data_IF_081469617948
#
_entry.id   IF_081469617948
#
_cell.length_a   1.000
_cell.length_b   1.000
_cell.length_c   1.000
_cell.angle_alpha   90.00
_cell.angle_beta   90.00
_cell.angle_gamma   90.00
#
_symmetry.space_group_name_H-M   'P 1'
#
loop_
_entity.id
_entity.type
_entity.pdbx_description
1 polymer ?
#
# COMPACT_ATOMS: atom_id res chain seq x y z
N UNK A 1 -3.56 25.80 17.08
CA UNK A 1 -4.14 24.51 15.87
C UNK A 1 -3.26 23.96 15.31
N UNK A 2 -2.76 22.61 14.86
CA UNK A 2 -2.39 21.67 14.01
C UNK A 2 -2.56 21.51 13.15
N UNK A 3 -1.77 21.71 11.96
CA UNK A 3 -2.32 21.60 10.43
C UNK A 3 -1.22 20.67 9.70
N UNK A 4 -2.23 20.19 9.19
CA UNK A 4 -1.77 18.81 8.22
C UNK A 4 -2.44 18.64 6.86
N UNK A 5 -1.79 18.23 6.10
CA UNK A 5 -1.99 18.17 4.58
C UNK A 5 -2.51 16.82 4.43
N UNK A 6 -2.76 16.16 3.71
CA UNK A 6 -3.70 14.76 3.01
C UNK A 6 -3.40 15.04 1.91
N UNK A 7 -2.13 13.67 1.20
CA UNK A 7 -2.11 14.24 -0.66
C UNK A 7 -2.05 12.93 -0.37
N UNK A 8 -3.60 13.09 -1.31
CA UNK A 8 -4.41 11.48 -2.66
C UNK A 8 -3.25 11.73 -3.75
N UNK A 9 -2.40 10.98 -4.07
CA UNK A 9 -1.68 11.05 -5.62
C UNK A 9 -0.77 9.74 -5.99
N UNK A 10 -0.34 9.97 -7.19
CA UNK A 10 0.30 8.56 -7.42
C UNK A 10 1.70 8.78 -7.75
N UNK A 11 2.54 9.27 -9.07
CA UNK A 11 3.59 9.59 -9.39
C UNK A 11 4.24 10.92 -9.62
N UNK A 12 2.56 11.67 -9.63
CA UNK A 12 2.95 12.88 -9.63
C UNK A 12 3.65 13.65 -8.20
N UNK A 13 3.34 13.41 -7.50
CA UNK A 13 3.92 13.18 -5.87
C UNK A 13 5.46 14.20 -6.39
N UNK A 14 6.11 13.61 -6.97
CA UNK A 14 7.55 13.86 -7.51
C UNK A 14 7.62 15.15 -8.09
N UNK A 15 6.93 15.87 -9.16
CA UNK A 15 6.18 17.21 -9.60
C UNK A 15 6.19 17.83 -8.34
N UNK A 16 5.13 17.90 -7.65
CA UNK A 16 4.35 18.76 -6.80
C UNK A 16 5.01 18.33 -5.74
N UNK A 17 5.85 17.58 -5.08
CA UNK A 17 6.74 17.66 -4.37
C UNK A 17 7.81 18.27 -4.42
N UNK A 18 8.49 18.66 -5.58
CA UNK A 18 9.81 19.36 -6.08
C UNK A 18 9.39 20.83 -6.22
N UNK A 19 7.77 21.30 -7.01
CA UNK A 19 7.51 22.51 -6.59
C UNK A 19 7.17 23.28 -5.41
N UNK A 20 6.54 22.42 -4.36
CA UNK A 20 6.37 22.38 -3.11
C UNK A 20 7.38 22.83 -1.90
N UNK A 21 8.42 22.41 -2.44
CA UNK A 21 9.90 22.71 -1.73
C UNK A 21 10.67 23.82 -1.64
N UNK A 22 10.22 24.66 -2.97
CA UNK A 22 10.38 26.20 -3.17
C UNK A 22 10.02 27.27 -2.29
N UNK A 23 8.64 26.70 -1.59
CA UNK A 23 7.88 27.51 -0.53
C UNK A 23 7.84 27.12 0.31
N UNK A 24 8.14 26.23 0.83
CA UNK A 24 8.52 25.46 1.99
C UNK A 24 8.21 26.48 3.80
N UNK A 25 8.90 27.46 3.13
CA UNK A 25 9.05 28.67 4.04
C UNK A 25 7.90 29.36 4.21
N UNK A 26 6.98 29.09 3.12
CA UNK A 26 5.46 29.75 2.99
C UNK A 26 4.00 29.32 3.53
N UNK A 27 4.55 28.13 4.42
CA UNK A 27 3.66 27.44 5.07
C UNK A 27 3.49 25.96 4.48
N UNK A 28 3.89 25.79 3.97
CA UNK A 28 4.13 23.83 3.36
C UNK A 28 5.58 23.31 4.11
N UNK A 29 5.45 23.59 4.69
CA UNK A 29 6.44 23.03 5.48
C UNK A 29 5.83 22.52 6.96
N UNK A 30 4.57 21.81 6.67
CA UNK A 30 3.32 21.98 7.59
C UNK A 30 3.50 20.08 7.40
N UNK A 31 2.80 19.06 8.29
CA UNK A 31 2.85 17.76 8.49
C UNK A 31 2.30 17.31 7.18
N UNK A 32 2.63 16.44 6.34
CA UNK A 32 2.13 15.83 5.04
C UNK A 32 1.99 14.20 5.50
N UNK A 33 0.69 13.80 4.54
CA UNK A 33 0.08 12.66 4.75
C UNK A 33 -0.47 12.02 3.56
N UNK A 34 0.81 10.98 3.39
CA UNK A 34 -0.06 10.05 1.60
C UNK A 34 -1.18 9.20 1.72
N UNK A 35 -0.94 8.58 0.24
CA UNK A 35 -2.17 7.54 0.24
C UNK A 35 -0.64 6.23 -0.26
N UNK A 36 -1.53 5.45 -0.15
CA UNK A 36 -1.57 3.75 -0.67
C UNK A 36 -0.76 4.25 -2.47
N UNK A 37 -1.14 5.44 -3.16
CA UNK A 37 -0.60 6.00 -4.43
C UNK A 37 0.76 6.25 -4.72
N UNK A 38 1.01 7.13 -3.34
CA UNK A 38 2.63 7.42 -3.36
C UNK A 38 3.38 6.42 -2.83
N UNK A 39 2.88 5.46 -1.37
CA UNK A 39 3.62 4.41 -1.24
C UNK A 39 4.88 3.29 -2.21
N UNK A 40 6.19 3.83 -1.46
CA UNK A 40 6.90 2.58 -2.66
C UNK A 40 7.76 3.88 -3.99
N UNK A 41 7.23 4.71 -4.03
CA UNK A 41 7.45 5.63 -5.44
C UNK A 41 9.01 5.48 -5.38
N UNK A 42 9.53 4.93 -6.71
CA UNK A 42 10.86 5.00 -6.83
C UNK A 42 11.06 6.51 -7.10
N UNK A 43 10.57 6.79 -8.03
CA UNK A 43 11.04 8.03 -8.21
C UNK A 43 10.54 9.05 -7.11
N UNK A 44 10.19 9.13 -5.94
CA UNK A 44 10.15 9.99 -5.19
C UNK A 44 11.55 10.13 -4.22
N UNK A 45 12.17 9.07 -4.05
CA UNK A 45 13.14 8.61 -3.82
C UNK A 45 14.44 9.18 -4.53
N UNK A 46 14.05 8.69 -5.51
CA UNK A 46 15.43 9.43 -6.70
C UNK A 46 15.37 10.48 -7.09
N UNK A 47 14.42 11.32 -7.15
CA UNK A 47 14.38 12.83 -6.87
C UNK A 47 14.89 13.55 -5.54
N UNK A 48 16.11 14.07 -5.38
CA UNK A 48 16.48 14.54 -4.11
C UNK A 48 15.71 16.03 -3.72
N UNK A 49 15.23 16.62 -4.26
CA UNK A 49 14.18 17.62 -3.71
C UNK A 49 13.32 17.42 -3.36
N UNK A 50 12.51 16.28 -4.05
CA UNK A 50 11.00 16.16 -3.70
C UNK A 50 11.15 14.73 -2.88
N UNK A 51 12.34 14.17 -2.47
CA UNK A 51 12.67 13.43 -1.43
C UNK A 51 12.99 14.05 -0.21
N UNK A 52 14.05 15.21 -0.29
CA UNK A 52 14.22 16.28 0.82
C UNK A 52 13.11 16.90 1.77
N UNK A 53 12.37 17.27 0.29
CA UNK A 53 10.81 17.56 1.13
C UNK A 53 9.86 16.62 1.72
N UNK A 54 9.91 15.28 1.55
CA UNK A 54 9.46 14.13 2.01
C UNK A 54 9.55 13.62 3.59
N UNK A 55 10.97 14.21 3.25
CA UNK A 55 11.45 13.68 4.61
C UNK A 55 11.51 15.25 5.74
N UNK A 56 11.61 16.03 5.29
CA UNK A 56 11.74 17.57 5.94
C UNK A 56 10.13 17.38 6.48
N UNK A 57 9.07 17.15 5.95
CA UNK A 57 7.77 16.95 6.17
C UNK A 57 7.04 16.00 6.76
N UNK A 58 8.01 15.37 7.15
CA UNK A 58 7.51 13.46 7.71
C UNK A 58 6.54 12.91 7.04
N UNK A 59 6.84 12.95 5.62
CA UNK A 59 5.57 12.50 4.89
C UNK A 59 5.31 10.71 4.66
N UNK A 60 3.99 10.85 5.46
CA UNK A 60 3.90 9.17 6.31
C UNK A 60 2.83 8.38 5.34
N UNK A 61 3.01 7.32 5.04
CA UNK A 61 2.21 6.73 3.81
C UNK A 61 1.61 5.36 4.56
N UNK A 62 0.83 5.28 4.31
CA UNK A 62 -0.05 3.63 4.02
C UNK A 62 0.36 3.13 2.98
N UNK A 63 0.62 1.46 3.01
CA UNK A 63 -0.03 0.68 2.22
C UNK A 63 -0.41 -0.34 2.91
N UNK A 64 -1.56 -1.64 2.01
CA UNK A 64 -2.12 -2.71 2.43
C UNK A 64 -1.03 -3.41 3.10
N UNK A 65 -1.20 -4.07 4.32
CA UNK A 65 -0.15 -5.11 4.84
C UNK A 65 -0.92 -6.28 4.79
N UNK A 66 -0.16 -7.14 3.63
CA UNK A 66 -0.72 -8.74 3.37
C UNK A 66 -0.15 -9.54 5.04
N UNK A 67 -1.15 -10.59 5.09
CA UNK A 67 -0.78 -11.47 5.88
C UNK A 67 0.46 -12.43 5.71
N UNK A 68 1.19 -12.09 6.66
CA UNK A 68 2.22 -13.46 6.63
C UNK A 68 2.04 -15.05 6.45
N UNK A 69 1.53 -15.50 5.77
CA UNK A 69 1.77 -16.71 6.00
C UNK A 69 2.24 -17.81 5.09
N UNK A 70 2.28 -19.14 5.22
CA UNK A 70 3.08 -19.81 4.00
C UNK A 70 2.90 -19.39 2.65
N UNK A 71 1.64 -19.36 2.52
CA UNK A 71 1.44 -19.22 0.97
C UNK A 71 1.83 -18.08 0.52
N UNK A 72 1.50 -16.62 1.54
CA UNK A 72 2.28 -15.50 0.91
C UNK A 72 3.84 -15.84 1.41
N UNK A 73 4.60 -16.50 1.80
CA UNK A 73 6.26 -16.59 1.57
C UNK A 73 5.98 -17.13 0.04
N UNK A 74 5.96 -18.61 0.23
CA UNK A 74 5.71 -18.87 -1.66
C UNK A 74 5.45 -18.22 -2.68
N UNK A 75 5.12 -17.17 -2.66
CA UNK A 75 4.32 -16.20 -3.58
C UNK A 75 5.90 -15.14 -3.78
N UNK A 76 6.15 -15.13 -2.22
CA UNK A 76 7.15 -13.90 -2.22
C UNK A 76 8.59 -14.55 -3.11
N UNK A 77 8.87 -15.70 -2.26
CA UNK A 77 10.14 -16.04 -3.21
C UNK A 77 10.30 -16.45 -4.40
N UNK A 78 8.78 -16.92 -4.84
CA UNK A 78 8.68 -17.44 -6.87
C UNK A 78 8.40 -15.45 -7.23
N UNK A 79 8.02 -14.94 -7.01
CA UNK A 79 8.09 -13.72 -7.86
C UNK A 79 9.84 -12.99 -7.26
N UNK A 80 9.96 -12.89 -6.16
CA UNK A 80 11.65 -12.41 -5.66
C UNK A 80 12.81 -12.96 -7.01
N UNK A 81 12.69 -14.61 -6.95
CA UNK A 81 13.56 -15.11 -7.80
C UNK A 81 13.35 -14.71 -9.10
N UNK A 82 12.26 -14.75 -9.99
CA UNK A 82 12.21 -14.01 -11.57
C UNK A 82 12.44 -12.77 -11.47
N UNK A 83 12.09 -12.14 -11.03
CA UNK A 83 12.62 -10.39 -10.93
C UNK A 83 13.29 -9.64 -9.99
N UNK A 84 14.39 -10.47 -9.51
CA UNK A 84 15.76 -10.28 -9.01
C UNK A 84 15.04 -9.09 -7.83
N UNK A 85 13.89 -8.98 -7.03
CA UNK A 85 13.69 -7.54 -6.19
C UNK A 85 11.99 -8.23 -5.39
N UNK A 86 12.05 -7.89 -4.18
CA UNK A 86 11.12 -8.28 -3.51
C UNK A 86 9.89 -8.06 -4.00
N UNK A 87 8.60 -8.15 -3.96
CA UNK A 87 7.40 -8.27 -3.83
C UNK A 87 6.35 -6.98 -3.92
N UNK A 88 6.41 -5.94 -3.97
CA UNK A 88 5.25 -5.13 -2.97
C UNK A 88 3.71 -5.91 -2.63
N UNK A 89 3.28 -5.25 -2.00
CA UNK A 89 1.71 -5.71 -1.53
C UNK A 89 0.60 -6.00 -2.51
N UNK A 90 0.59 -5.13 -3.59
CA UNK A 90 0.15 -5.37 -4.64
C UNK A 90 0.08 -6.60 -5.38
N UNK A 91 1.66 -7.17 -5.75
CA UNK A 91 2.06 -8.46 -5.85
C UNK A 91 0.66 -9.56 -5.06
N UNK A 92 0.71 -9.34 -4.12
CA UNK A 92 0.10 -10.61 -3.39
C UNK A 92 -1.64 -11.01 -3.85
N UNK A 93 -2.13 -9.46 -3.96
CA UNK A 93 -3.43 -9.13 -4.06
C UNK A 93 -3.78 -9.19 -5.00
N UNK A 94 -2.50 -9.15 -6.51
CA UNK A 94 -3.23 -9.77 -7.80
C UNK A 94 -3.08 -10.89 -8.06
N UNK A 95 -2.24 -11.73 -7.78
CA UNK A 95 -2.19 -13.21 -7.54
C UNK A 95 -3.57 -14.14 -7.36
N UNK A 96 -4.08 -13.19 -5.76
CA UNK A 96 -5.09 -13.88 -5.69
C UNK A 96 -6.51 -13.40 -6.02
N UNK A 97 -6.49 -12.35 -6.62
CA UNK A 97 -7.59 -11.83 -7.54
C UNK A 97 -7.76 -12.86 -8.86
N UNK A 98 -6.67 -13.54 -9.28
CA UNK A 98 -6.43 -14.26 -10.44
C UNK A 98 -7.28 -15.50 -9.37
N UNK A 99 -6.87 -16.15 -8.44
CA UNK A 99 -7.51 -17.66 -7.97
C UNK A 99 -9.00 -17.18 -7.76
N UNK A 100 -9.52 -15.89 -6.95
CA UNK A 100 -10.80 -16.37 -6.72
C UNK A 100 -11.51 -15.53 -7.96
N UNK A 101 -10.97 -15.29 -9.20
CA UNK A 101 -11.98 -15.31 -10.22
C UNK A 101 -11.76 -16.89 -11.23
N UNK A 102 -10.86 -17.74 -11.21
CA UNK A 102 -10.78 -18.54 -11.28
C UNK A 102 -12.24 -19.57 -10.44
N UNK A 103 -11.48 -19.13 -9.40
CA UNK A 103 -12.66 -20.28 -8.38
C UNK A 103 -14.17 -20.10 -8.70
N UNK A 104 -14.38 -18.79 -8.48
CA UNK A 104 -15.79 -18.21 -9.01
C UNK A 104 -16.39 -18.82 -10.76
N UNK A 105 -15.53 -19.10 -11.59
CA UNK A 105 -15.84 -19.30 -12.53
C UNK A 105 -16.14 -20.80 -12.50
N UNK A 106 -15.59 -21.30 -11.76
CA UNK A 106 -15.60 -22.88 -11.42
C UNK A 106 -17.10 -23.22 -10.89
N UNK A 107 -16.97 -21.98 -9.68
CA UNK A 107 -18.56 -22.39 -9.42
C UNK A 107 -19.42 -21.67 -9.72
N UNK A 108 -19.81 -20.90 -10.97
CA UNK A 108 -20.78 -20.49 -11.89
C UNK A 108 -21.48 -21.82 -12.51
N UNK A 109 -20.60 -22.41 -12.93
CA UNK A 109 -19.92 -23.40 -14.21
C UNK A 109 -20.55 -22.20 -15.46
N UNK A 110 -20.39 -21.81 -15.82
CA UNK A 110 -21.08 -20.73 -16.43
C UNK A 110 -19.89 -19.59 -16.96
N UNK A 111 -19.54 -19.30 -18.22
CA UNK A 111 -18.90 -17.84 -18.46
C UNK A 111 -19.82 -16.87 -18.76
N UNK A 112 -20.48 -16.55 -17.60
CA UNK A 112 -21.17 -15.17 -17.43
C UNK A 112 -20.17 -14.38 -16.69
N UNK A 113 -20.90 -12.83 -16.78
CA UNK A 113 -20.15 -12.12 -15.72
C UNK A 113 -21.71 -11.83 -14.77
N UNK A 114 -22.57 -11.99 -15.01
CA UNK A 114 -23.74 -12.03 -14.34
C UNK A 114 -23.55 -13.21 -13.05
N UNK A 115 -23.30 -14.35 -13.47
CA UNK A 115 -23.22 -15.34 -13.06
C UNK A 115 -22.02 -15.81 -12.21
N UNK A 116 -20.98 -15.41 -12.74
CA UNK A 116 -19.91 -14.94 -11.89
C UNK A 116 -19.91 -13.76 -10.74
N UNK A 117 -20.48 -13.12 -11.14
CA UNK A 117 -20.98 -11.97 -10.13
C UNK A 117 -21.38 -11.97 -8.80
N UNK A 118 -22.59 -13.24 -9.03
CA UNK A 118 -23.29 -13.77 -8.34
C UNK A 118 -23.29 -14.29 -7.20
N UNK A 119 -21.78 -15.14 -7.30
CA UNK A 119 -20.81 -16.15 -6.25
C UNK A 119 -19.86 -15.89 -6.05
N UNK A 120 -19.11 -14.52 -6.44
CA UNK A 120 -17.94 -13.82 -6.64
C UNK A 120 -17.36 -13.66 -4.61
N UNK A 121 -18.81 -13.03 -4.35
CA UNK A 121 -18.49 -12.95 -2.48
C UNK A 121 -18.03 -13.95 -1.59
N UNK A 122 -18.62 -14.69 -2.23
CA UNK A 122 -19.47 -16.36 -1.50
C UNK A 122 -17.60 -17.11 -1.70
N UNK A 123 -17.46 -17.15 -2.77
CA UNK A 123 -15.68 -17.56 -3.15
C UNK A 123 -15.04 -16.58 -2.70
N UNK A 124 -14.81 -15.67 -2.46
CA UNK A 124 -14.07 -14.96 -1.74
C UNK A 124 -13.34 -15.11 -0.42
N UNK A 125 -14.87 -14.80 0.28
CA UNK A 125 -15.49 -14.94 1.80
C UNK A 125 -14.42 -16.87 2.22
N UNK A 126 -14.67 -17.65 1.53
CA UNK A 126 -13.79 -18.78 1.85
C UNK A 126 -12.64 -18.72 1.20
N UNK A 127 -11.67 -17.88 0.91
CA UNK A 127 -10.62 -18.30 -0.08
C UNK A 127 -9.53 -17.28 1.32
N UNK A 128 -8.56 -17.87 1.73
CA UNK A 128 -7.38 -17.55 2.17
C UNK A 128 -6.46 -17.67 1.42
N UNK A 129 -5.82 -15.87 0.89
CA UNK A 129 -4.99 -16.17 -0.27
C UNK A 129 -3.52 -15.74 0.27
N UNK A 130 -2.89 -15.32 -0.70
CA UNK A 130 -1.57 -14.76 -0.47
C UNK A 130 -1.55 -13.37 0.66
N UNK A 131 -2.30 -12.50 0.24
CA UNK A 131 -2.43 -11.21 0.82
C UNK A 131 -3.65 -11.54 2.27
N UNK A 132 -4.17 -12.78 2.64
CA UNK A 132 -4.23 -13.77 3.68
C UNK A 132 -6.57 -13.06 3.20
N UNK A 133 -6.90 -13.34 4.05
CA UNK A 133 -8.56 -13.29 3.76
C UNK A 133 -9.24 -12.39 3.06
N UNK A 134 -10.21 -12.50 2.08
CA UNK A 134 -11.22 -11.77 1.07
C UNK A 134 -11.66 -11.81 1.74
N UNK A 135 -12.51 -11.14 2.75
CA UNK A 135 -13.97 -11.01 2.82
C UNK A 135 -14.16 -9.55 2.21
N UNK A 136 -15.61 -9.25 1.65
CA UNK A 136 -15.74 -8.10 0.71
C UNK A 136 -17.26 -7.61 1.51
N UNK A 137 -17.22 -6.18 1.06
CA UNK A 137 -18.36 -5.90 1.98
C UNK A 137 -19.15 -5.53 0.57
N UNK A 138 -20.64 -4.63 1.08
CA UNK A 138 -21.51 -4.88 0.52
C UNK A 138 -21.40 -3.52 -1.26
N UNK A 139 -20.04 -3.24 -0.93
CA UNK A 139 -19.55 -2.11 -1.88
C UNK A 139 -18.54 -3.13 -3.21
N UNK A 140 -17.84 -4.10 -2.30
CA UNK A 140 -17.14 -5.20 -3.29
C UNK A 140 -16.11 -5.25 -2.39
N UNK A 141 -15.81 -4.33 -1.80
CA UNK A 141 -14.41 -3.33 -1.38
C UNK A 141 -13.75 -4.65 -0.18
N UNK A 142 -12.76 -4.79 -0.16
CA UNK A 142 -12.00 -5.19 1.00
C UNK A 142 -12.27 -4.95 2.22
N UNK A 143 -13.23 -5.58 3.29
CA UNK A 143 -14.04 -5.45 4.84
C UNK A 143 -13.46 -4.92 5.64
N UNK A 144 -11.83 -5.72 5.97
CA UNK A 144 -10.83 -5.49 6.34
C UNK A 144 -9.72 -5.39 6.26
N UNK A 145 -8.40 -4.51 6.53
CA UNK A 145 -7.12 -4.59 6.26
C UNK A 145 -6.39 -3.90 6.92
N UNK A 146 -5.23 -4.70 7.53
CA UNK A 146 -4.06 -3.72 8.20
C UNK A 146 -3.11 -3.08 7.49
N UNK A 147 -2.75 -2.14 7.43
CA UNK A 147 -1.83 -0.87 6.52
C UNK A 147 -0.65 -0.79 7.10
N UNK A 148 0.51 -1.04 6.85
CA UNK A 148 1.77 -0.90 6.75
C UNK A 148 2.52 0.70 6.64
N UNK A 149 2.79 1.57 7.70
CA UNK A 149 3.34 2.91 7.51
C UNK A 149 4.78 2.83 7.13
N UNK A 150 4.78 3.97 6.15
CA UNK A 150 5.99 4.29 5.50
C UNK A 150 6.55 5.80 5.84
N UNK A 151 7.90 5.53 5.97
CA UNK A 151 8.39 7.32 5.39
C UNK A 151 9.20 7.55 4.79
N UNK A 152 9.94 8.68 4.06
CA UNK A 152 11.19 8.39 3.67
C UNK A 152 12.15 9.10 4.73
N UNK A 153 13.64 8.24 5.00
CA UNK A 153 14.16 8.60 5.63
C UNK A 153 15.54 9.26 4.50
N UNK A 154 16.39 9.77 5.75
CA UNK A 154 17.80 10.15 4.92
C UNK A 154 19.03 8.95 5.35
N UNK A 155 19.53 8.24 4.19
CA UNK A 155 20.95 7.74 4.45
C UNK A 155 22.00 8.33 3.83
N UNK A 156 22.62 8.81 4.59
CA UNK A 156 24.15 9.80 4.35
C UNK A 156 23.62 10.80 3.21
N UNK A 157 23.71 10.65 1.91
CA UNK A 157 23.08 11.36 1.04
C UNK A 157 22.17 11.11 -0.52
N UNK A 158 21.35 9.23 0.15
CA UNK A 158 20.40 9.39 -0.44
C UNK A 158 19.36 9.20 0.69
N UNK A 159 17.64 8.96 -0.34
CA UNK A 159 16.87 8.46 0.57
C UNK A 159 16.27 7.14 -0.04
N UNK A 160 15.55 6.52 1.23
CA UNK A 160 14.75 5.33 1.26
C UNK A 160 14.19 5.24 2.34
N UNK A 161 12.93 4.18 1.18
CA UNK A 161 11.64 3.99 1.96
C UNK A 161 12.25 3.19 3.18
N UNK A 162 11.91 3.66 4.69
CA UNK A 162 11.35 3.32 6.04
C UNK A 162 10.65 2.96 6.42
N UNK A 163 9.80 1.65 7.22
CA UNK A 163 8.92 1.38 7.88
C UNK A 163 9.06 1.69 9.05
N UNK A 164 7.73 2.72 9.38
CA UNK A 164 7.80 3.26 10.71
C UNK A 164 6.93 2.81 11.80
N UNK A 165 5.58 2.02 11.12
CA UNK A 165 5.04 0.93 12.21
C UNK A 165 3.63 0.61 11.26
N UNK A 166 2.56 0.13 12.08
CA UNK A 166 1.49 -0.35 11.27
C UNK A 166 -0.04 0.08 12.18
N UNK A 167 -0.47 0.03 11.71
CA UNK A 167 -2.45 0.24 11.69
C UNK A 167 -3.01 -1.26 11.52
N UNK A 168 -3.54 -1.30 12.69
CA UNK A 168 -4.01 -2.74 13.06
C UNK A 168 -5.69 -2.24 12.73
N UNK A 169 -6.18 -2.77 12.08
CA UNK A 169 -7.54 -2.41 11.38
C UNK A 169 -8.63 -3.23 13.05
N UNK A 170 -8.59 -4.31 13.53
CA UNK A 170 -9.03 -4.91 14.41
C UNK A 170 -8.92 -4.14 15.82
N UNK A 171 -8.19 -3.82 16.19
CA UNK A 171 -7.77 -2.65 17.52
C UNK A 171 -7.83 -1.20 17.13
N UNK A 172 -8.37 -0.82 15.77
CA UNK A 172 -8.21 0.47 15.45
C UNK A 172 -7.21 1.39 16.21
N UNK A 173 -6.28 0.86 16.00
CA UNK A 173 -4.76 1.54 16.70
C UNK A 173 -3.59 1.40 15.62
N UNK A 174 -2.87 2.19 16.18
CA UNK A 174 -0.71 2.04 15.24
C UNK A 174 -0.04 1.52 16.07
N UNK A 175 0.35 0.74 16.00
CA UNK A 175 1.83 0.05 16.61
C UNK A 175 2.32 0.57 15.42
N UNK A 176 3.80 1.33 16.70
CA UNK A 176 4.85 2.20 15.96
C UNK A 176 5.98 1.02 16.33
N UNK A 177 6.90 1.00 15.18
CA UNK A 177 8.42 0.41 15.21
C UNK A 177 8.79 1.75 15.61
N UNK A 178 9.53 2.58 15.06
CA UNK A 178 9.94 3.95 15.41
C UNK A 178 9.07 4.73 14.84
N UNK A 179 9.11 5.84 15.93
CA UNK A 179 7.83 6.64 15.58
C UNK A 179 8.44 8.06 14.13
N UNK A 180 7.91 8.07 13.50
CA UNK A 180 8.50 9.33 12.56
C UNK A 180 8.61 10.60 13.21
N UNK A 181 9.64 11.23 13.09
CA UNK A 181 10.34 12.97 13.62
C UNK A 181 9.05 13.77 13.63
#
# INVERSE_FOLDING_TARGET
>A
DKVGVLYIAFEEVVEFFTECSVYSSDGWGVKWYGSDGTTMSAGLIAYTTAAAFSYTTGFINPIFSPTQSDKWQKVHDEVQNVLGRAPDSYTYVAYDIVWVLALSLLEADAHDSGAVRAVLPTVAQNYFGASGWIVLDENGDRASADYDLWIIDKLDTTYEWKYVGKYVQATDSIIWGTPPP
#
